data_IF_263172704607
#
_entry.id   IF_263172704607
#
_cell.length_a   1.000
_cell.length_b   1.000
_cell.length_c   1.000
_cell.angle_alpha   90.00
_cell.angle_beta   90.00
_cell.angle_gamma   90.00
#
_symmetry.space_group_name_H-M   'P 1'
#
loop_
_entity.id
_entity.type
_entity.pdbx_description
1 polymer ?
#
# COMPACT_ATOMS: atom_id res chain seq x y z
N UNK A 1 -24.23 -22.05 -11.58
CA UNK A 1 -24.72 -21.08 -13.32
C UNK A 1 -23.52 -20.83 -13.75
N UNK A 2 -23.44 -20.81 -15.33
CA UNK A 2 -22.37 -20.18 -16.13
C UNK A 2 -23.16 -18.52 -16.55
N UNK A 3 -22.35 -17.63 -15.86
CA UNK A 3 -22.65 -16.33 -16.29
C UNK A 3 -22.57 -16.28 -17.88
N UNK A 4 -24.03 -16.20 -18.90
CA UNK A 4 -23.44 -16.13 -20.09
C UNK A 4 -22.60 -14.33 -19.84
N UNK A 5 -21.89 -14.20 -20.48
CA UNK A 5 -21.07 -13.06 -20.56
C UNK A 5 -21.45 -12.08 -21.91
N UNK A 6 -22.11 -11.55 -21.84
CA UNK A 6 -22.34 -10.93 -23.46
C UNK A 6 -20.89 -10.14 -23.51
N UNK A 7 -20.70 -10.60 -25.01
CA UNK A 7 -19.11 -10.06 -25.38
C UNK A 7 -18.67 -8.64 -25.30
N UNK A 8 -19.68 -7.78 -26.06
CA UNK A 8 -19.88 -6.25 -25.66
C UNK A 8 -19.48 -5.65 -25.05
N UNK A 9 -20.66 -6.47 -23.88
CA UNK A 9 -20.62 -5.37 -22.40
C UNK A 9 -18.86 -5.85 -21.86
N UNK A 10 -18.83 -7.28 -21.70
CA UNK A 10 -17.40 -7.89 -21.26
C UNK A 10 -16.07 -6.98 -22.05
N UNK A 11 -16.51 -6.45 -22.93
CA UNK A 11 -14.75 -6.04 -23.53
C UNK A 11 -14.98 -4.50 -23.09
N UNK A 12 -16.63 -3.59 -23.17
CA UNK A 12 -16.80 -2.36 -22.47
C UNK A 12 -16.19 -2.44 -21.49
N UNK A 13 -16.74 -3.24 -20.42
CA UNK A 13 -16.39 -3.12 -18.96
C UNK A 13 -14.94 -3.16 -18.30
N UNK A 14 -14.28 -3.98 -19.23
CA UNK A 14 -12.86 -4.73 -19.12
C UNK A 14 -11.70 -3.17 -19.94
N UNK A 15 -11.93 -2.63 -20.65
CA UNK A 15 -12.02 -0.61 -21.25
C UNK A 15 -11.59 -0.10 -20.17
N UNK A 16 -13.13 0.16 -19.68
CA UNK A 16 -13.15 0.80 -18.61
C UNK A 16 -12.61 1.12 -17.35
N UNK A 17 -12.75 -0.74 -16.93
CA UNK A 17 -12.15 -1.03 -15.47
C UNK A 17 -10.44 -0.86 -16.32
N UNK A 18 -9.88 -0.91 -17.36
CA UNK A 18 -8.51 -0.82 -17.29
C UNK A 18 -7.77 0.87 -17.29
N UNK A 19 -8.79 1.52 -17.65
CA UNK A 19 -8.58 3.26 -17.76
C UNK A 19 -8.92 3.55 -16.51
N UNK A 20 -9.60 2.65 -15.49
CA UNK A 20 -10.15 3.63 -13.90
C UNK A 20 -8.93 3.03 -13.44
N UNK A 21 -8.26 2.28 -13.78
CA UNK A 21 -7.01 1.68 -13.01
C UNK A 21 -5.49 2.37 -13.09
N UNK A 22 -5.51 2.54 -14.37
CA UNK A 22 -4.71 3.15 -15.31
C UNK A 22 -4.36 4.64 -14.35
N UNK A 23 -5.48 5.71 -14.93
CA UNK A 23 -5.63 6.63 -14.49
C UNK A 23 -5.71 7.02 -12.78
N UNK A 24 -6.48 6.35 -11.73
CA UNK A 24 -6.03 6.08 -10.83
C UNK A 24 -4.79 5.81 -10.04
N UNK A 25 -3.72 5.07 -10.59
CA UNK A 25 -2.41 5.13 -10.34
C UNK A 25 -1.66 6.25 -10.44
N UNK A 26 -1.98 6.60 -11.49
CA UNK A 26 -1.05 8.12 -12.13
C UNK A 26 -2.18 9.14 -10.79
N UNK A 27 -3.59 8.92 -10.29
CA UNK A 27 -3.83 10.08 -9.43
C UNK A 27 -2.65 9.79 -8.36
N UNK A 28 -2.89 8.84 -7.65
CA UNK A 28 -2.44 8.44 -6.30
C UNK A 28 -0.56 8.75 -6.72
N UNK A 29 0.13 8.97 -7.35
CA UNK A 29 1.36 9.18 -7.56
C UNK A 29 1.57 10.84 -7.26
N UNK A 30 0.72 11.82 -7.43
CA UNK A 30 0.29 12.67 -6.90
C UNK A 30 0.17 13.20 -5.51
N UNK A 31 -0.50 12.14 -4.81
CA UNK A 31 -0.28 12.09 -3.22
C UNK A 31 0.69 11.05 -2.93
N UNK A 32 1.63 10.41 -3.38
CA UNK A 32 2.55 9.45 -2.91
C UNK A 32 2.65 9.47 -1.07
N UNK A 33 1.84 8.70 -0.61
CA UNK A 33 2.63 9.10 0.99
C UNK A 33 3.40 8.63 1.92
N UNK A 34 4.70 8.22 0.82
CA UNK A 34 5.45 8.47 1.09
C UNK A 34 6.79 9.06 1.00
N UNK A 35 6.55 9.88 -0.42
CA UNK A 35 7.52 10.61 -0.96
C UNK A 35 6.50 12.40 -1.18
N UNK A 36 5.08 12.48 -1.70
CA UNK A 36 4.85 13.78 -1.93
C UNK A 36 3.83 14.20 -0.35
N UNK A 37 3.36 13.45 0.58
CA UNK A 37 2.75 14.01 1.46
C UNK A 37 3.80 14.37 2.77
N UNK A 38 4.92 13.54 3.23
CA UNK A 38 5.81 14.12 3.58
C UNK A 38 6.02 15.47 3.60
N UNK A 39 6.59 15.76 2.63
CA UNK A 39 7.22 17.35 1.73
C UNK A 39 6.03 17.70 1.73
N UNK A 40 5.23 17.39 1.15
CA UNK A 40 3.71 18.87 1.89
C UNK A 40 3.14 19.33 2.97
N UNK A 41 3.44 18.22 4.36
CA UNK A 41 2.77 18.50 5.73
C UNK A 41 4.57 18.92 6.11
N UNK A 42 5.42 19.26 5.46
CA UNK A 42 6.77 19.58 6.11
C UNK A 42 6.32 21.00 6.19
N UNK A 43 6.44 21.37 4.44
CA UNK A 43 6.02 22.85 4.10
C UNK A 43 4.60 23.50 4.56
N UNK A 44 4.01 22.78 4.86
CA UNK A 44 2.52 23.37 5.51
C UNK A 44 2.84 24.04 6.80
N UNK A 45 3.69 22.89 7.82
CA UNK A 45 4.05 23.06 9.15
C UNK A 45 5.05 23.91 9.23
N UNK A 46 5.76 23.89 8.16
CA UNK A 46 7.44 24.61 9.01
C UNK A 46 8.33 23.59 9.11
N UNK A 47 8.37 22.36 9.07
CA UNK A 47 9.55 21.46 9.36
C UNK A 47 9.11 20.56 10.53
N UNK A 48 7.32 20.34 11.02
CA UNK A 48 6.87 19.58 12.32
C UNK A 48 6.56 18.20 12.03
N UNK A 49 7.68 17.34 11.93
CA UNK A 49 7.78 15.95 11.93
C UNK A 49 6.01 15.26 12.87
N UNK A 50 6.26 15.68 13.84
CA UNK A 50 5.30 15.19 14.38
C UNK A 50 4.19 15.43 13.61
N UNK A 51 3.57 16.06 12.75
CA UNK A 51 2.44 16.38 11.80
C UNK A 51 2.39 15.25 10.98
N UNK A 52 3.78 15.21 10.49
CA UNK A 52 3.74 13.85 9.14
C UNK A 52 3.89 12.59 9.57
N UNK A 53 4.27 12.46 10.93
CA UNK A 53 3.67 10.97 11.52
C UNK A 53 1.92 10.73 11.76
N UNK A 54 1.36 12.14 11.94
CA UNK A 54 -0.01 11.82 12.56
C UNK A 54 -1.03 11.97 11.30
N UNK A 55 -0.33 12.19 9.94
CA UNK A 55 -1.09 12.49 8.30
C UNK A 55 -0.52 10.97 8.05
N UNK A 56 -0.15 10.73 8.39
CA UNK A 56 0.54 8.96 8.18
C UNK A 56 -0.32 7.77 8.71
N UNK A 57 -0.45 7.55 10.13
CA UNK A 57 -1.54 7.18 10.96
C UNK A 57 -3.16 7.81 10.69
N UNK A 58 -3.22 8.91 10.37
CA UNK A 58 -4.79 9.14 10.29
C UNK A 58 -5.15 8.27 8.52
N UNK A 59 -4.41 8.29 7.78
CA UNK A 59 -4.49 8.00 5.98
C UNK A 59 -4.83 6.38 6.30
N UNK A 60 -3.47 5.52 7.27
CA UNK A 60 -3.60 4.16 7.16
C UNK A 60 -4.48 3.91 8.21
N UNK A 61 -4.89 4.43 9.21
CA UNK A 61 -6.73 4.29 10.16
C UNK A 61 -7.45 4.23 9.53
N UNK A 62 -7.42 5.71 8.72
CA UNK A 62 -9.21 5.81 7.45
C UNK A 62 -8.91 4.51 6.78
N UNK A 63 -7.55 4.30 6.40
CA UNK A 63 -7.68 2.46 5.53
C UNK A 63 -8.46 1.35 5.64
N UNK A 64 -8.10 1.40 7.73
CA UNK A 64 -8.21 0.01 8.29
C UNK A 64 -9.48 -0.12 8.68
N UNK A 65 -10.09 1.14 9.68
CA UNK A 65 -11.71 0.90 10.14
C UNK A 65 -12.60 0.94 9.34
N UNK A 66 -13.01 0.92 8.13
CA UNK A 66 -14.33 0.67 7.33
C UNK A 66 -14.09 -0.83 6.98
N UNK A 67 -12.80 -1.39 7.39
CA UNK A 67 -12.96 -2.73 6.10
C UNK A 67 -13.50 -3.98 7.57
N UNK A 68 -13.18 -3.55 8.90
CA UNK A 68 -13.75 -4.42 9.99
C UNK A 68 -15.46 -4.29 9.98
N UNK A 69 -16.23 -3.03 9.41
CA UNK A 69 -17.39 -3.65 9.63
C UNK A 69 -18.10 -3.78 8.00
N UNK A 70 -17.32 -3.33 6.83
CA UNK A 70 -18.04 -3.17 5.28
C UNK A 70 -17.85 -4.86 4.93
N UNK A 71 -17.23 -5.70 5.37
CA UNK A 71 -17.26 -6.86 4.46
C UNK A 71 -18.83 -7.75 4.71
N UNK A 72 -19.55 -7.66 5.80
CA UNK A 72 -20.31 -8.21 6.35
C UNK A 72 -21.51 -6.88 6.12
N UNK A 73 -21.56 -6.12 5.67
CA UNK A 73 -22.57 -5.17 4.64
C UNK A 73 -22.58 -5.28 3.77
N UNK A 74 -21.75 -5.11 3.01
CA UNK A 74 -21.48 -5.60 1.26
C UNK A 74 -22.19 -7.17 0.76
N UNK A 75 -21.85 -7.70 1.65
CA UNK A 75 -22.66 -9.43 1.19
C UNK A 75 -24.06 -9.47 1.02
N UNK A 76 -24.82 -8.62 1.79
CA UNK A 76 -26.10 -8.43 1.77
C UNK A 76 -26.64 -7.39 0.59
N UNK A 77 -26.34 -7.08 -0.09
CA UNK A 77 -26.46 -5.90 -1.27
C UNK A 77 -26.14 -6.59 -2.57
N UNK A 78 -28.00 -6.44 -3.64
CA UNK A 78 -27.69 -6.59 -5.22
C UNK A 78 -26.83 -5.86 -5.98
N UNK A 79 -26.82 -4.98 -5.68
CA UNK A 79 -26.52 -4.11 -6.33
C UNK A 79 -24.63 -3.04 -5.57
N UNK A 80 -23.71 -2.93 -6.03
CA UNK A 80 -22.34 -2.65 -5.57
C UNK A 80 -21.94 -0.99 -5.84
N UNK A 81 -22.58 -1.00 -7.20
CA UNK A 81 -22.03 0.02 -8.11
C UNK A 81 -22.34 1.44 -7.13
N UNK A 82 -23.52 1.66 -6.82
CA UNK A 82 -23.92 3.14 -6.61
C UNK A 82 -22.97 3.73 -4.50
N UNK A 83 -22.56 2.33 -4.51
CA UNK A 83 -21.68 2.64 -3.07
C UNK A 83 -20.29 2.99 -3.56
N UNK A 84 -19.91 2.17 -4.77
CA UNK A 84 -18.43 2.78 -5.20
C UNK A 84 -18.94 4.26 -5.61
N UNK A 85 -19.93 4.63 -6.50
CA UNK A 85 -19.78 6.13 -7.08
C UNK A 85 -19.70 7.08 -5.87
N UNK A 86 -20.79 7.08 -4.44
CA UNK A 86 -20.60 7.49 -3.32
C UNK A 86 -19.21 7.66 -2.58
N UNK A 87 -18.82 6.63 -2.85
CA UNK A 87 -17.05 6.57 -2.20
C UNK A 87 -16.22 7.22 -3.30
N UNK A 88 -15.69 7.45 -3.84
CA UNK A 88 -15.02 7.89 -4.97
C UNK A 88 -15.28 9.33 -5.21
N UNK A 89 -16.83 9.98 -5.28
CA UNK A 89 -17.31 11.37 -5.46
C UNK A 89 -16.64 11.98 -3.68
N UNK A 90 -17.27 11.11 -2.63
CA UNK A 90 -16.16 11.49 -1.17
C UNK A 90 -14.76 11.47 -1.66
N UNK A 91 -13.89 10.53 -2.10
CA UNK A 91 -12.69 11.05 -1.62
C UNK A 91 -12.35 11.82 -3.32
N UNK A 92 -12.70 12.15 -4.11
CA UNK A 92 -12.68 13.42 -5.12
C UNK A 92 -12.99 14.54 -3.97
N UNK A 93 -13.67 14.88 -3.69
CA UNK A 93 -14.52 15.87 -2.67
C UNK A 93 -13.58 16.01 -1.53
N UNK A 94 -12.63 15.50 -0.83
CA UNK A 94 -11.81 15.17 0.00
C UNK A 94 -10.56 15.95 -0.58
N UNK A 95 -9.87 15.57 -1.61
CA UNK A 95 -8.91 15.99 -2.56
C UNK A 95 -8.79 17.63 -2.95
N UNK A 96 -9.91 17.64 -3.33
CA UNK A 96 -10.57 19.36 -3.73
C UNK A 96 -10.49 19.90 -2.62
N UNK A 97 -11.46 19.48 -1.58
CA UNK A 97 -11.04 20.40 -0.38
C UNK A 97 -9.62 20.44 0.52
N UNK A 98 -8.81 19.71 0.36
CA UNK A 98 -7.37 19.73 0.40
C UNK A 98 -6.99 20.95 -0.13
N UNK A 99 -7.02 20.65 -1.80
CA UNK A 99 -6.89 22.07 -2.65
C UNK A 99 -7.00 23.14 -1.81
N UNK A 100 -8.62 23.61 -1.88
CA UNK A 100 -9.00 24.31 -1.28
C UNK A 100 -9.08 25.21 0.19
N UNK A 101 -8.45 24.25 1.01
CA UNK A 101 -8.08 24.77 2.09
C UNK A 101 -6.51 24.88 1.73
N UNK A 102 -5.73 24.48 1.31
CA UNK A 102 -4.36 24.85 1.47
C UNK A 102 -4.00 26.39 -0.10
N UNK A 103 -5.06 26.50 -0.58
CA UNK A 103 -4.99 27.67 -1.46
C UNK A 103 -5.78 28.92 -1.05
N UNK A 104 -6.40 28.96 -0.18
CA UNK A 104 -6.77 29.88 0.66
C UNK A 104 -6.66 29.92 2.34
N UNK A 105 -5.73 29.18 2.53
CA UNK A 105 -5.09 29.23 3.84
C UNK A 105 -4.04 30.46 3.93
N UNK A 106 -4.01 31.43 5.25
CA UNK A 106 -3.56 32.41 5.41
C UNK A 106 -2.19 32.57 5.51
N UNK A 107 -1.14 33.27 5.42
CA UNK A 107 0.33 32.55 5.25
C UNK A 107 1.02 32.35 6.60
N UNK A 108 1.45 31.49 6.84
CA UNK A 108 1.94 30.75 8.02
C UNK A 108 1.25 29.41 8.41
N UNK A 109 1.94 29.06 9.43
CA UNK A 109 1.00 27.82 10.29
C UNK A 109 0.20 27.48 11.05
N UNK A 110 -0.94 27.29 10.59
CA UNK A 110 -1.92 27.51 11.59
C UNK A 110 -2.99 26.45 11.82
N UNK A 111 -2.79 26.12 12.96
CA UNK A 111 -3.54 24.75 13.64
C UNK A 111 -4.81 24.19 12.70
N UNK A 112 -5.97 25.39 12.48
CA UNK A 112 -6.48 24.45 12.19
C UNK A 112 -7.08 24.30 10.47
N UNK A 113 -5.92 24.90 9.39
CA UNK A 113 -5.92 24.68 8.23
C UNK A 113 -5.33 22.91 8.30
N UNK A 114 -4.01 22.64 9.10
CA UNK A 114 -3.49 21.62 9.68
C UNK A 114 -4.19 20.41 10.27
N UNK A 115 -5.16 20.72 10.65
CA UNK A 115 -6.45 19.72 11.40
C UNK A 115 -7.66 19.38 10.11
N UNK A 116 -8.00 20.51 9.14
CA UNK A 116 -9.04 20.54 7.89
C UNK A 116 -8.46 19.42 7.24
N UNK A 117 -6.94 19.62 6.96
CA UNK A 117 -6.18 18.84 6.17
C UNK A 117 -6.11 17.17 6.13
N UNK A 118 -6.06 17.41 7.59
CA UNK A 118 -5.43 15.89 8.42
C UNK A 118 -6.87 15.24 8.49
N UNK A 119 -8.15 15.75 8.77
CA UNK A 119 -9.05 15.51 8.92
C UNK A 119 -9.45 14.86 7.25
N UNK A 120 -9.68 16.01 6.04
CA UNK A 120 -9.52 15.38 4.59
C UNK A 120 -9.05 14.48 3.91
N UNK A 121 -7.83 14.22 4.82
CA UNK A 121 -7.08 12.82 4.56
C UNK A 121 -7.56 11.46 5.29
N UNK A 122 -7.72 11.84 6.25
CA UNK A 122 -8.52 10.65 7.05
C UNK A 122 -10.13 10.46 6.05
N UNK A 123 -10.83 11.25 5.45
CA UNK A 123 -11.82 11.18 5.47
C UNK A 123 -11.02 10.39 3.59
N UNK A 124 -10.73 11.03 2.92
CA UNK A 124 -9.54 10.40 1.48
C UNK A 124 -9.84 8.53 1.83
N UNK A 125 -8.99 8.93 2.85
CA UNK A 125 -8.67 7.17 3.09
C UNK A 125 -9.90 6.38 3.59
N UNK A 126 -10.72 6.70 3.93
CA UNK A 126 -11.67 6.18 4.65
C UNK A 126 -12.75 5.94 3.22
N UNK A 127 -12.88 6.49 2.79
CA UNK A 127 -13.47 6.60 1.47
C UNK A 127 -13.05 5.59 0.15
N UNK A 128 -11.63 5.55 0.21
CA UNK A 128 -10.87 4.87 -0.61
C UNK A 128 -11.44 3.29 -0.31
N UNK A 129 -10.89 3.00 1.19
CA UNK A 129 -11.42 2.13 1.83
C UNK A 129 -13.01 1.32 1.48
N UNK A 130 -14.18 2.03 1.55
CA UNK A 130 -15.19 1.95 1.27
C UNK A 130 -15.35 1.31 -0.32
N UNK A 131 -15.05 2.02 -0.97
CA UNK A 131 -15.00 1.78 -2.33
C UNK A 131 -14.33 0.65 -2.90
N UNK A 132 -13.60 -0.03 -1.90
CA UNK A 132 -12.10 -0.91 -2.89
C UNK A 132 -13.28 -2.63 -2.27
N UNK A 133 -14.05 -2.95 -1.67
CA UNK A 133 -15.18 -4.06 -1.76
C UNK A 133 -15.82 -4.13 -3.11
N UNK A 134 -16.45 -2.72 -3.29
CA UNK A 134 -17.18 -2.72 -4.41
C UNK A 134 -16.67 -2.82 -5.25
N UNK A 135 -15.77 -2.68 -5.89
CA UNK A 135 -14.91 -2.08 -6.81
C UNK A 135 -14.50 -3.66 -7.26
N UNK A 136 -13.44 -4.95 -6.22
CA UNK A 136 -13.33 -6.28 -6.53
C UNK A 136 -14.61 -6.83 -6.85
N UNK A 137 -15.41 -6.94 -5.68
CA UNK A 137 -16.61 -7.31 -6.13
C UNK A 137 -17.23 -7.40 -7.85
N UNK A 138 -17.54 -5.99 -7.99
CA UNK A 138 -17.65 -5.43 -9.14
C UNK A 138 -17.17 -6.70 -10.08
N UNK A 139 -15.68 -6.81 -10.52
CA UNK A 139 -14.61 -7.04 -11.03
C UNK A 139 -14.97 -8.75 -11.50
N UNK A 140 -14.44 -9.01 -10.46
CA UNK A 140 -15.09 -10.31 -10.17
C UNK A 140 -16.32 -10.98 -10.59
N UNK A 141 -17.89 -10.23 -10.47
CA UNK A 141 -18.50 -10.59 -11.20
C UNK A 141 -19.04 -10.22 -12.98
N UNK A 142 -18.01 -9.01 -13.18
CA UNK A 142 -18.32 -8.68 -14.57
C UNK A 142 -17.42 -9.73 -15.06
N UNK A 143 -16.49 -10.10 -14.71
CA UNK A 143 -14.85 -10.45 -15.65
C UNK A 143 -14.43 -12.27 -15.50
N UNK A 144 -14.43 -13.41 -16.59
CA UNK A 144 -13.95 -14.77 -15.89
C UNK A 144 -12.28 -14.74 -15.18
N UNK A 145 -12.29 -15.64 -14.18
CA UNK A 145 -11.54 -15.42 -13.59
C UNK A 145 -10.40 -15.56 -14.43
N UNK A 146 -10.12 -16.43 -15.55
CA UNK A 146 -9.24 -16.41 -16.61
C UNK A 146 -8.27 -15.09 -17.33
N UNK A 147 -9.20 -14.22 -17.35
CA UNK A 147 -8.80 -13.09 -17.94
C UNK A 147 -8.72 -11.66 -16.75
N UNK A 148 -9.02 -12.22 -15.55
CA UNK A 148 -8.38 -11.55 -14.15
C UNK A 148 -7.06 -10.83 -14.16
N UNK A 149 -6.42 -11.81 -13.90
CA UNK A 149 -4.89 -11.84 -13.87
C UNK A 149 -4.38 -10.50 -15.15
N UNK A 150 -4.64 -10.60 -16.60
CA UNK A 150 -4.29 -10.14 -17.34
C UNK A 150 -4.69 -8.80 -17.54
N UNK A 151 -5.61 -8.54 -16.75
CA UNK A 151 -6.76 -6.88 -16.50
C UNK A 151 -6.16 -6.43 -15.51
N UNK A 152 -5.71 -7.12 -14.25
CA UNK A 152 -4.68 -6.36 -13.36
C UNK A 152 -3.01 -5.92 -13.38
N UNK A 153 -2.66 -7.25 -14.52
CA UNK A 153 -1.06 -6.85 -15.24
C UNK A 153 -1.23 -5.76 -15.47
N UNK A 154 -2.48 -5.39 -16.44
CA UNK A 154 -2.72 -4.18 -17.50
C UNK A 154 -2.66 -2.87 -17.05
N UNK A 155 -3.61 -2.88 -16.14
CA UNK A 155 -3.63 -1.32 -15.30
C UNK A 155 -2.43 -1.02 -14.34
N UNK A 156 -1.66 -2.21 -13.97
CA UNK A 156 -0.10 -1.61 -12.65
C UNK A 156 0.61 -1.37 -13.75
N UNK A 157 1.16 -2.39 -15.29
CA UNK A 157 1.72 -2.03 -15.82
C UNK A 157 1.72 -0.46 -16.52
N UNK A 158 0.57 -0.43 -17.46
CA UNK A 158 -0.17 1.15 -17.88
C UNK A 158 0.25 2.19 -16.82
N UNK A 159 -0.38 2.04 -15.85
CA UNK A 159 -0.49 2.67 -14.58
C UNK A 159 1.04 3.24 -14.34
N UNK A 160 1.91 1.63 -14.19
CA UNK A 160 3.02 2.17 -13.39
C UNK A 160 3.74 3.41 -14.45
N UNK A 161 4.02 3.07 -15.64
CA UNK A 161 4.12 3.88 -16.82
C UNK A 161 3.57 5.21 -16.66
N UNK A 162 2.26 5.38 -16.47
CA UNK A 162 1.78 6.67 -15.75
C UNK A 162 2.65 7.52 -14.78
N UNK A 163 2.64 7.03 -13.64
CA UNK A 163 3.37 7.24 -12.76
C UNK A 163 4.27 7.43 -12.33
N UNK A 164 5.40 7.03 -13.31
CA UNK A 164 6.60 7.76 -14.22
C UNK A 164 6.87 9.10 -14.45
N UNK A 165 5.46 9.18 -15.29
CA UNK A 165 5.41 10.39 -15.58
C UNK A 165 4.85 11.51 -14.67
N UNK A 166 3.76 11.28 -14.12
CA UNK A 166 3.61 11.63 -12.86
C UNK A 166 4.75 12.24 -12.08
N UNK A 167 5.77 11.25 -11.57
CA UNK A 167 6.79 11.47 -10.78
C UNK A 167 7.84 12.83 -11.76
N UNK A 168 7.44 12.62 -13.06
CA UNK A 168 8.47 13.71 -13.40
C UNK A 168 7.97 15.37 -13.60
N UNK A 169 6.69 15.23 -13.78
CA UNK A 169 5.70 16.35 -13.29
C UNK A 169 5.67 16.75 -12.14
N UNK A 170 6.06 15.97 -10.82
CA UNK A 170 5.93 16.08 -9.38
C UNK A 170 7.90 17.35 -9.72
N UNK A 171 7.94 16.53 -9.92
CA UNK A 171 9.84 17.27 -10.08
C UNK A 171 9.56 18.48 -10.84
N UNK A 172 8.97 18.52 -11.53
CA UNK A 172 8.72 20.60 -12.69
C UNK A 172 7.79 20.92 -11.61
N UNK A 173 6.71 20.45 -11.27
CA UNK A 173 6.04 21.70 -10.20
C UNK A 173 6.96 21.83 -9.18
N UNK A 174 7.42 21.34 -8.11
CA UNK A 174 8.34 21.44 -7.39
C UNK A 174 9.58 21.78 -7.30
N UNK A 175 9.78 22.00 -8.74
CA UNK A 175 11.43 23.01 -8.90
C UNK A 175 10.68 24.61 -8.99
N UNK A 176 12.15 25.30 -8.21
CA UNK A 176 12.07 26.35 -8.01
C UNK A 176 12.26 27.18 -9.19
N UNK A 177 12.56 26.58 -10.44
CA UNK A 177 12.76 27.40 -11.98
C UNK A 177 11.83 27.47 -12.04
N UNK A 178 10.35 26.44 -11.84
CA UNK A 178 9.28 27.36 -12.60
C UNK A 178 8.28 28.25 -12.05
N UNK A 179 8.91 29.09 -10.84
CA UNK A 179 8.44 30.19 -9.87
C UNK A 179 7.20 29.71 -9.11
N UNK A 180 6.42 28.42 -9.24
CA UNK A 180 5.53 28.30 -8.48
C UNK A 180 6.36 27.40 -6.79
N UNK A 181 5.68 28.41 -5.77
CA UNK A 181 6.31 28.51 -4.88
C UNK A 181 5.19 27.95 -3.74
N UNK A 182 5.28 27.11 -2.12
CA UNK A 182 4.24 27.21 -2.19
C UNK A 182 3.41 28.27 -1.44
N UNK A 183 1.97 28.04 -1.16
CA UNK A 183 1.12 27.01 -1.37
C UNK A 183 0.85 26.08 -2.71
N UNK A 184 1.39 27.12 -3.80
CA UNK A 184 0.40 27.31 -5.25
C UNK A 184 0.84 26.29 -5.99
N UNK A 185 2.34 25.61 -5.78
CA UNK A 185 2.88 24.16 -6.07
C UNK A 185 2.03 22.86 -5.61
N UNK A 186 1.32 22.81 -4.58
CA UNK A 186 0.89 21.64 -3.79
C UNK A 186 -0.95 22.04 -4.26
N UNK A 187 -1.21 22.73 -3.96
CA UNK A 187 -2.68 23.24 -4.89
C UNK A 187 -2.68 22.75 -6.15
N UNK A 188 -1.70 23.04 -6.89
CA UNK A 188 -1.83 22.44 -8.60
C UNK A 188 -1.39 20.84 -8.26
N UNK A 189 -0.74 20.26 -7.53
CA UNK A 189 -0.40 18.74 -7.45
C UNK A 189 -1.79 17.80 -6.93
N UNK A 190 -2.21 18.71 -6.05
CA UNK A 190 -3.54 17.91 -5.87
C UNK A 190 -5.04 18.20 -6.83
N UNK A 191 -5.36 19.27 -7.09
CA UNK A 191 -6.13 19.47 -8.29
C UNK A 191 -5.52 18.58 -9.33
N UNK A 192 -4.72 18.46 -9.64
CA UNK A 192 -4.09 17.64 -10.57
C UNK A 192 -4.53 16.17 -10.42
N UNK A 193 -4.38 15.18 -9.20
CA UNK A 193 -4.86 14.49 -8.52
C UNK A 193 -6.23 14.45 -8.17
N UNK A 194 -7.45 15.13 -8.29
CA UNK A 194 -8.54 15.34 -8.20
C UNK A 194 -8.77 15.06 -9.48
N UNK A 195 -8.59 15.63 -10.12
CA UNK A 195 -9.15 15.86 -11.53
C UNK A 195 -8.80 14.16 -12.30
N UNK A 196 -7.55 14.10 -12.09
CA UNK A 196 -6.91 12.30 -12.56
C UNK A 196 -8.02 11.34 -11.89
N UNK A 197 -8.23 11.16 -10.34
CA UNK A 197 -9.16 10.55 -9.48
C UNK A 197 -10.32 10.52 -10.11
N UNK A 198 -10.79 11.85 -10.57
CA UNK A 198 -12.61 11.75 -11.23
C UNK A 198 -12.57 11.05 -12.56
N UNK A 199 -12.07 11.43 -13.33
CA UNK A 199 -11.65 10.98 -14.52
C UNK A 199 -11.87 9.20 -14.11
N UNK A 200 -11.16 8.34 -13.52
CA UNK A 200 -10.50 7.29 -12.92
C UNK A 200 -12.04 6.98 -12.22
N UNK A 201 -12.67 7.49 -11.59
CA UNK A 201 -13.87 7.21 -10.77
C UNK A 201 -14.78 6.87 -11.78
N UNK A 202 -14.86 8.16 -13.21
CA UNK A 202 -16.04 8.20 -13.86
C UNK A 202 -16.09 7.01 -14.64
N UNK A 203 -15.07 6.79 -15.18
CA UNK A 203 -14.89 5.76 -16.11
C UNK A 203 -15.47 3.97 -15.35
N UNK A 204 -15.17 4.24 -14.32
CA UNK A 204 -15.84 2.93 -13.61
C UNK A 204 -17.21 2.98 -12.79
N UNK A 205 -17.18 3.92 -12.83
CA UNK A 205 -19.15 4.58 -12.70
C UNK A 205 -19.93 4.21 -13.63
N UNK A 206 -19.80 4.25 -14.84
CA UNK A 206 -20.29 3.21 -16.09
C UNK A 206 -20.01 2.59 -16.42
N UNK A 207 -19.31 1.49 -15.49
CA UNK A 207 -19.88 0.12 -15.80
C UNK A 207 -20.77 -0.55 -15.80
N UNK A 208 -20.92 -1.96 -16.62
CA UNK A 208 -22.28 -2.52 -16.47
C UNK A 208 -22.17 -3.60 -15.29
N UNK A 209 -22.87 -3.20 -13.98
CA UNK A 209 -22.70 -4.16 -12.91
C UNK A 209 -24.01 -5.21 -13.01
N UNK A 210 -23.35 -6.84 -13.22
CA UNK A 210 -24.23 -7.55 -12.64
C UNK A 210 -24.75 -7.73 -11.92
N UNK A 211 -26.06 -8.97 -11.71
CA UNK A 211 -26.70 -8.92 -10.36
C UNK A 211 -25.61 -9.99 -9.42
N UNK A 212 -25.31 -8.81 -8.45
CA UNK A 212 -24.75 -9.67 -7.34
C UNK A 212 -25.40 -11.00 -6.52
N UNK A 213 -25.07 -11.70 -6.51
CA UNK A 213 -25.40 -13.19 -5.65
C UNK A 213 -25.38 -13.36 -4.14
N UNK A 214 -26.24 -12.54 -3.41
CA UNK A 214 -26.52 -12.41 -2.01
C UNK A 214 -26.54 -13.38 -1.46
N UNK A 215 -25.75 -13.53 -0.29
CA UNK A 215 -25.32 -14.88 0.63
C UNK A 215 -26.55 -14.11 1.96
N UNK A 216 -27.58 -15.13 2.17
CA UNK A 216 -28.61 -14.98 2.84
C UNK A 216 -28.84 -14.94 4.35
N UNK A 217 -27.32 -15.51 4.52
CA UNK A 217 -27.12 -16.22 6.41
C UNK A 217 -25.61 -15.78 6.15
N UNK A 218 -25.06 -14.81 6.97
CA UNK A 218 -24.01 -14.65 7.53
C UNK A 218 -23.88 -13.68 9.25
N UNK A 219 -23.34 -14.65 9.86
CA UNK A 219 -23.06 -13.96 11.55
C UNK A 219 -22.98 -12.27 11.66
N UNK A 220 -23.29 -11.78 12.25
CA UNK A 220 -22.75 -10.10 12.29
C UNK A 220 -21.13 -9.75 12.83
N UNK A 221 -20.84 -9.08 11.90
CA UNK A 221 -19.27 -9.11 12.04
C UNK A 221 -18.61 -8.81 13.08
N UNK A 222 -19.49 -7.82 14.40
CA UNK A 222 -18.79 -8.20 15.75
C UNK A 222 -18.34 -9.32 16.14
N UNK A 223 -19.54 -10.35 15.66
CA UNK A 223 -18.92 -11.45 16.74
C UNK A 223 -18.05 -12.73 15.96
N UNK A 224 -18.04 -12.02 14.93
CA UNK A 224 -16.62 -13.00 14.31
C UNK A 224 -15.59 -12.65 14.50
N UNK A 225 -14.98 -11.13 14.94
CA UNK A 225 -14.00 -10.31 15.50
C UNK A 225 -13.91 -10.56 16.92
N UNK A 226 -15.04 -10.78 17.74
CA UNK A 226 -14.42 -11.11 18.91
C UNK A 226 -13.85 -12.60 19.38
N UNK A 227 -14.00 -13.46 18.36
CA UNK A 227 -13.32 -14.42 18.03
C UNK A 227 -12.02 -15.03 17.62
N UNK A 228 -11.52 -13.74 16.91
CA UNK A 228 -10.27 -13.06 16.78
C UNK A 228 -8.73 -13.37 17.76
N UNK A 229 -8.71 -13.73 18.94
CA UNK A 229 -8.01 -13.88 20.42
C UNK A 229 -7.90 -15.65 20.07
N UNK A 230 -8.86 -16.31 19.32
CA UNK A 230 -9.16 -17.55 19.67
C UNK A 230 -7.90 -17.94 18.58
N UNK A 231 -8.58 -17.56 17.15
CA UNK A 231 -7.50 -17.95 16.21
C UNK A 231 -6.34 -17.53 16.43
N UNK A 232 -5.91 -16.56 16.96
CA UNK A 232 -4.16 -16.12 16.93
C UNK A 232 -3.60 -17.39 17.95
N UNK A 233 -4.19 -17.90 19.15
CA UNK A 233 -3.99 -19.03 19.98
C UNK A 233 -3.95 -20.37 19.04
N UNK A 234 -5.17 -20.56 17.90
CA UNK A 234 -5.22 -22.16 17.63
C UNK A 234 -4.40 -22.04 16.68
N UNK A 235 -4.17 -21.30 15.67
CA UNK A 235 -3.24 -20.95 14.19
C UNK A 235 -2.19 -20.53 14.53
N UNK A 236 -1.14 -21.35 13.91
CA UNK A 236 0.17 -21.33 14.49
C UNK A 236 0.55 -20.16 12.94
N UNK A 237 0.04 -20.21 11.99
CA UNK A 237 0.58 -19.61 10.56
C UNK A 237 0.22 -18.24 10.84
N UNK A 238 -1.38 -17.96 11.31
CA UNK A 238 -2.02 -16.62 11.26
C UNK A 238 -1.37 -16.15 12.16
N UNK A 239 -1.13 -16.56 13.07
CA UNK A 239 -0.93 -15.68 14.56
C UNK A 239 1.08 -15.19 14.08
N UNK A 240 1.59 -16.16 13.45
CA UNK A 240 3.17 -15.88 13.22
C UNK A 240 2.96 -14.72 12.04
N UNK A 241 2.10 -15.03 10.69
CA UNK A 241 1.65 -13.17 9.91
C UNK A 241 1.04 -12.76 10.44
N UNK A 242 0.23 -12.35 11.40
CA UNK A 242 -0.07 -11.45 12.12
C UNK A 242 1.17 -10.76 13.21
N UNK A 243 2.47 -11.22 13.73
CA UNK A 243 3.81 -10.73 13.77
C UNK A 243 4.68 -10.05 13.19
N UNK A 244 4.57 -11.04 11.94
CA UNK A 244 4.97 -10.49 10.63
C UNK A 244 4.32 -9.22 10.07
N UNK A 245 3.16 -8.63 10.35
CA UNK A 245 2.53 -7.52 9.59
C UNK A 245 2.61 -6.37 10.65
N UNK A 246 3.03 -7.09 11.95
CA UNK A 246 2.69 -6.07 13.00
C UNK A 246 4.19 -5.22 12.71
N UNK A 247 5.53 -6.49 13.08
CA UNK A 247 7.16 -5.82 13.06
C UNK A 247 6.78 -4.94 11.45
N UNK A 248 6.57 -5.33 10.89
CA UNK A 248 5.97 -4.37 8.86
C UNK A 248 5.72 -3.26 9.10
N UNK A 249 4.59 -3.07 10.01
CA UNK A 249 4.05 -2.22 10.23
C UNK A 249 4.76 -0.45 10.96
N UNK A 250 5.60 -1.48 12.36
CA UNK A 250 6.75 -0.58 12.80
C UNK A 250 7.71 -0.27 12.08
N UNK A 251 8.00 -1.10 11.18
CA UNK A 251 9.18 -0.85 10.35
C UNK A 251 9.08 0.41 9.51
N UNK A 252 7.46 0.14 8.26
CA UNK A 252 7.40 0.93 7.95
C UNK A 252 6.89 2.27 8.41
N UNK A 253 6.23 2.10 9.85
CA UNK A 253 5.92 3.31 10.51
C UNK A 253 7.19 4.56 10.57
N UNK A 254 8.52 3.87 11.42
CA UNK A 254 9.71 4.55 11.65
C UNK A 254 10.33 5.08 10.66
N UNK A 255 10.42 4.45 9.57
CA UNK A 255 11.00 5.14 8.11
C UNK A 255 10.33 5.09 7.43
N UNK A 256 8.82 5.01 6.92
CA UNK A 256 8.48 5.72 5.53
C UNK A 256 7.90 7.29 5.33
N UNK A 257 7.36 7.51 6.67
CA UNK A 257 7.25 9.00 6.01
C UNK A 257 8.50 9.99 6.58
N UNK A 258 9.50 9.06 6.72
CA UNK A 258 10.47 10.64 7.19
C UNK A 258 11.63 10.30 6.21
N UNK A 259 11.68 9.54 5.09
CA UNK A 259 13.21 9.25 4.06
C UNK A 259 12.73 10.62 3.80
N UNK A 260 11.66 11.16 2.71
CA UNK A 260 11.68 12.42 2.47
C UNK A 260 12.06 13.92 3.53
N UNK A 261 11.15 14.10 4.44
CA UNK A 261 11.96 14.94 5.58
C UNK A 261 13.57 14.50 5.73
N UNK A 262 13.71 13.25 5.89
CA UNK A 262 15.61 13.59 5.81
C UNK A 262 16.33 14.16 4.82
N UNK A 263 15.89 13.66 3.63
CA UNK A 263 16.73 14.38 2.44
C UNK A 263 16.55 15.92 2.80
N UNK A 264 15.47 16.24 2.90
CA UNK A 264 14.96 18.02 2.71
C UNK A 264 15.80 18.49 3.90
N UNK A 265 15.74 18.10 5.07
CA UNK A 265 16.24 18.78 6.19
C UNK A 265 17.73 18.24 6.42
N UNK A 266 18.02 17.33 6.21
CA UNK A 266 19.49 16.69 6.76
C UNK A 266 20.63 17.01 5.84
N UNK A 267 20.12 16.32 4.40
CA UNK A 267 20.74 16.10 3.06
C UNK A 267 20.50 17.17 2.73
N UNK A 268 20.12 18.25 3.09
CA UNK A 268 19.86 19.39 2.30
C UNK A 268 19.26 19.61 0.84
N UNK A 269 18.87 18.22 -0.04
CA UNK A 269 18.35 18.61 -0.88
C UNK A 269 17.33 19.19 -1.42
N UNK A 270 17.11 19.90 -3.07
CA UNK A 270 15.87 20.52 -3.29
C UNK A 270 14.73 19.88 -3.58
N UNK A 271 13.68 20.94 -3.07
CA UNK A 271 12.17 20.05 -3.15
C UNK A 271 11.94 18.79 -4.32
N UNK A 272 12.13 19.83 -5.35
CA UNK A 272 11.98 18.78 -6.77
C UNK A 272 12.87 17.08 -6.74
N UNK A 273 13.24 16.89 -5.31
CA UNK A 273 13.93 15.51 -5.42
C UNK A 273 13.31 14.60 -5.66
N UNK A 274 12.13 15.01 -4.72
CA UNK A 274 11.10 14.07 -4.42
C UNK A 274 10.25 13.86 -5.33
N UNK A 275 10.17 14.60 -6.88
CA UNK A 275 9.33 13.82 -8.36
C UNK A 275 10.72 13.13 -8.67
N UNK A 276 11.96 13.35 -8.52
CA UNK A 276 12.62 12.18 -8.65
C UNK A 276 12.57 10.55 -7.77
N UNK A 277 12.52 10.76 -6.42
CA UNK A 277 12.31 9.53 -5.49
C UNK A 277 11.22 8.66 -6.26
N UNK A 278 10.04 9.78 -7.01
CA UNK A 278 8.45 8.94 -7.18
C UNK A 278 9.04 8.45 -8.13
N UNK A 279 9.57 8.68 -9.52
CA UNK A 279 9.88 8.12 -10.15
C UNK A 279 11.01 6.78 -10.19
N UNK A 280 11.63 6.79 -9.54
CA UNK A 280 12.21 5.72 -8.94
C UNK A 280 11.76 4.77 -8.80
N UNK A 281 10.79 5.11 -7.16
CA UNK A 281 9.64 3.91 -7.01
C UNK A 281 8.52 3.44 -7.94
N UNK A 282 8.59 4.69 -8.54
CA UNK A 282 7.13 4.47 -9.69
C UNK A 282 7.35 2.84 -10.55
N UNK A 283 8.87 3.30 -10.99
CA UNK A 283 9.71 2.12 -11.65
C UNK A 283 10.21 1.02 -11.08
N UNK A 284 10.62 0.93 -10.13
CA UNK A 284 10.85 -0.70 -9.32
C UNK A 284 9.56 -1.35 -8.84
N UNK A 285 8.35 -0.43 -8.58
CA UNK A 285 6.89 -1.12 -8.06
C UNK A 285 6.23 -1.92 -9.35
N UNK A 286 6.38 -1.08 -10.74
CA UNK A 286 6.02 -1.54 -11.93
C UNK A 286 6.50 -2.60 -12.43
N UNK A 287 7.96 -2.78 -12.03
CA UNK A 287 8.97 -3.84 -12.60
C UNK A 287 8.72 -5.57 -11.63
N UNK A 288 8.01 -4.88 -10.27
CA UNK A 288 8.48 -5.85 -8.95
C UNK A 288 6.72 -6.39 -9.21
N UNK A 289 5.88 -6.04 -10.17
CA UNK A 289 4.78 -6.48 -9.92
C UNK A 289 4.66 -8.05 -10.77
N UNK A 290 5.52 -7.63 -11.92
CA UNK A 290 5.83 -9.44 -12.75
C UNK A 290 6.64 -10.18 -12.00
N UNK A 291 7.45 -9.63 -11.81
CA UNK A 291 8.52 -10.62 -10.37
C UNK A 291 7.47 -11.65 -9.36
N UNK A 292 6.87 -10.87 -8.55
CA UNK A 292 5.89 -11.33 -7.41
C UNK A 292 4.75 -11.86 -7.72
N UNK A 293 4.50 -11.70 -8.74
CA UNK A 293 3.11 -12.29 -9.74
C UNK A 293 3.81 -14.04 -9.74
N UNK A 294 5.07 -14.31 -10.56
CA UNK A 294 5.22 -15.21 -11.19
C UNK A 294 6.08 -16.06 -9.71
N UNK A 295 6.89 -15.37 -8.54
CA UNK A 295 7.14 -16.06 -7.31
C UNK A 295 5.72 -16.75 -6.68
N UNK A 296 4.83 -16.13 -6.45
CA UNK A 296 3.57 -16.75 -5.86
C UNK A 296 3.00 -17.52 -6.79
N UNK A 297 2.77 -17.55 -7.93
CA UNK A 297 2.25 -19.01 -9.01
C UNK A 297 3.07 -19.95 -8.93
N UNK A 298 4.41 -19.77 -8.71
CA UNK A 298 5.20 -20.85 -8.70
C UNK A 298 5.73 -21.39 -7.95
N UNK A 299 6.26 -20.67 -6.97
CA UNK A 299 7.09 -21.00 -5.78
C UNK A 299 6.31 -20.85 -3.94
N UNK A 300 5.18 -20.46 -4.80
CA UNK A 300 4.28 -20.38 -2.77
C UNK A 300 4.24 -18.63 -2.49
N UNK A 301 3.25 -18.39 -1.75
CA UNK A 301 2.93 -17.02 -0.92
C UNK A 301 4.01 -16.87 -0.12
N UNK A 302 4.30 -17.99 0.49
CA UNK A 302 5.72 -18.04 1.87
C UNK A 302 6.77 -17.28 1.35
N UNK A 303 7.11 -18.04 -0.38
CA UNK A 303 8.45 -17.49 -0.61
C UNK A 303 8.50 -15.90 -0.83
N UNK A 304 7.29 -15.54 -1.56
CA UNK A 304 7.10 -14.09 -2.20
C UNK A 304 7.16 -13.19 -0.95
N UNK A 305 6.36 -13.82 0.09
CA UNK A 305 6.49 -13.22 1.51
C UNK A 305 8.05 -13.24 1.97
N UNK A 306 8.72 -14.30 2.28
CA UNK A 306 10.15 -13.84 2.51
C UNK A 306 10.88 -12.97 1.71
N UNK A 307 11.07 -13.16 -0.27
CA UNK A 307 11.65 -11.82 -0.56
C UNK A 307 11.32 -10.65 -0.31
N UNK A 308 10.29 -10.70 -0.45
CA UNK A 308 9.68 -9.34 -0.58
C UNK A 308 9.89 -8.58 1.00
N UNK A 309 9.92 -9.52 2.15
CA UNK A 309 10.05 -8.90 3.61
C UNK A 309 11.82 -9.21 3.62
N UNK A 310 12.49 -9.59 2.80
CA UNK A 310 14.05 -9.29 2.80
C UNK A 310 14.31 -8.20 2.18
N UNK A 311 13.44 -7.67 1.20
CA UNK A 311 13.87 -5.92 0.20
C UNK A 311 13.43 -5.29 1.25
N UNK A 312 12.13 -5.31 2.00
CA UNK A 312 11.88 -4.33 3.29
C UNK A 312 12.43 -4.08 4.29
N UNK A 313 13.57 -4.56 4.56
CA UNK A 313 14.97 -4.26 5.17
C UNK A 313 15.91 -3.10 4.44
N UNK A 314 16.06 -3.03 3.60
CA UNK A 314 16.77 -2.28 2.85
C UNK A 314 16.92 -0.67 2.87
N UNK A 315 15.35 -0.42 2.39
CA UNK A 315 15.43 1.41 2.53
C UNK A 315 15.80 1.94 4.04
N UNK A 316 15.43 1.41 4.75
CA UNK A 316 15.81 1.97 6.51
C UNK A 316 17.32 1.65 6.55
N UNK A 317 18.12 0.43 6.05
CA UNK A 317 19.26 0.63 6.50
C UNK A 317 20.02 1.10 5.24
N UNK A 318 19.64 1.25 4.26
CA UNK A 318 20.41 2.27 3.04
C UNK A 318 20.31 3.67 3.65
N UNK A 319 19.49 4.06 3.93
CA UNK A 319 19.13 5.40 4.37
C UNK A 319 20.41 5.71 5.84
N UNK A 320 20.67 4.98 6.74
CA UNK A 320 21.37 4.57 7.82
C UNK A 320 22.99 4.65 6.99
N UNK A 321 23.58 3.75 6.31
CA UNK A 321 24.50 3.75 5.31
C UNK A 321 24.84 5.22 4.91
N UNK A 322 24.07 6.19 4.47
CA UNK A 322 23.94 6.60 3.99
C UNK A 322 24.40 7.71 4.68
N UNK A 323 24.54 7.93 5.60
CA UNK A 323 24.74 8.83 7.37
C UNK A 323 26.49 8.91 7.14
N UNK A 324 26.98 7.35 7.01
CA UNK A 324 28.60 7.57 7.35
C UNK A 324 29.44 7.56 5.42
N UNK A 325 28.22 8.15 5.04
CA UNK A 325 29.23 8.73 3.30
C UNK A 325 29.14 10.25 2.93
N UNK A 326 30.56 10.37 2.86
CA UNK A 326 30.61 11.87 2.31
C UNK A 326 30.03 12.92 1.65
N UNK A 327 29.38 13.56 2.10
CA UNK A 327 28.55 14.32 0.90
C UNK A 327 29.53 15.34 -0.52
N UNK A 328 30.87 14.53 -0.65
CA UNK A 328 31.07 14.59 -2.28
C UNK A 328 30.43 15.39 -2.90
N UNK A 329 30.58 16.43 -3.78
CA UNK A 329 29.97 16.43 -5.15
C UNK A 329 30.35 15.21 -6.50
N UNK A 330 28.62 15.12 -6.94
CA UNK A 330 29.14 13.99 -8.36
C UNK A 330 28.94 14.31 -9.46
N UNK A 331 27.91 15.59 -8.99
CA UNK A 331 27.21 16.47 -10.94
C UNK A 331 26.36 16.37 -10.64
N UNK A 332 25.55 16.29 -11.31
CA UNK A 332 23.65 16.54 -11.65
C UNK A 332 23.31 15.23 -11.75
N UNK A 333 21.72 14.60 -11.23
CA UNK A 333 21.11 13.83 -11.58
C UNK A 333 19.37 13.97 -11.65
N UNK A 334 19.13 14.14 -12.98
CA UNK A 334 17.72 14.42 -13.49
C UNK A 334 18.17 16.13 -13.71
N UNK A 335 18.96 16.85 -13.44
CA UNK A 335 19.36 18.65 -13.83
C UNK A 335 19.17 18.71 -12.21
N UNK A 336 19.45 18.32 -10.84
CA UNK A 336 19.90 18.23 -9.41
C UNK A 336 20.97 18.09 -9.14
N UNK A 337 21.31 18.97 -7.86
CA UNK A 337 22.55 18.34 -7.79
C UNK A 337 22.82 17.07 -6.79
N UNK A 338 23.61 16.94 -7.39
CA UNK A 338 23.95 15.37 -6.55
C UNK A 338 25.50 15.57 -6.10
N UNK A 339 25.09 14.77 -4.76
CA UNK A 339 26.29 14.29 -3.57
C UNK A 339 26.55 12.83 -3.40
N UNK A 340 27.35 12.22 -3.42
CA UNK A 340 27.63 11.02 -3.24
C UNK A 340 26.67 10.38 -2.00
N UNK A 341 26.66 10.87 -1.02
CA UNK A 341 26.00 11.01 0.19
C UNK A 341 24.06 10.62 -0.04
N UNK A 342 23.61 11.74 -1.37
CA UNK A 342 22.02 12.08 -1.50
C UNK A 342 22.01 10.57 -2.81
N UNK A 343 23.03 10.02 -3.20
CA UNK A 343 23.12 9.08 -4.19
C UNK A 343 22.84 7.88 -3.60
N UNK A 344 23.75 7.50 -2.38
CA UNK A 344 23.71 6.47 -2.23
C UNK A 344 21.89 6.54 -1.45
N UNK A 345 21.49 7.36 -0.41
CA UNK A 345 20.59 8.00 0.34
C UNK A 345 19.63 7.43 -1.15
N UNK A 346 19.34 8.11 -2.40
CA UNK A 346 18.23 7.64 -3.50
C UNK A 346 17.95 6.16 -3.66
N UNK A 347 19.11 5.54 -3.80
CA UNK A 347 18.82 3.82 -3.81
C UNK A 347 18.11 3.21 -2.52
N UNK A 348 17.87 3.92 -1.57
CA UNK A 348 16.88 3.58 -0.63
C UNK A 348 15.00 3.39 -1.51
N UNK A 349 14.77 4.21 -2.42
CA UNK A 349 13.46 4.37 -3.03
C UNK A 349 13.25 3.37 -3.76
N UNK A 350 14.98 2.60 -4.38
CA UNK A 350 14.24 1.29 -5.25
C UNK A 350 13.68 -0.01 -4.64
N UNK A 351 14.23 -0.36 -3.23
CA UNK A 351 13.65 -1.60 -2.76
C UNK A 351 12.61 -1.29 -2.16
N UNK A 352 12.40 0.28 -1.60
CA UNK A 352 11.15 0.86 -1.26
C UNK A 352 9.54 0.42 -2.18
N UNK A 353 10.10 0.99 -3.22
CA UNK A 353 8.87 0.66 -4.35
C UNK A 353 9.00 -0.59 -4.69
N UNK A 354 10.25 -1.75 -4.45
CA UNK A 354 10.15 -2.88 -5.23
C UNK A 354 9.54 -4.03 -4.26
N UNK A 355 9.43 -3.29 -2.66
CA UNK A 355 8.68 -4.51 -1.71
C UNK A 355 7.28 -3.79 -1.75
N UNK A 356 7.12 -3.37 -1.81
CA UNK A 356 5.53 -2.75 -1.24
C UNK A 356 4.48 -3.68 -2.17
N UNK A 357 4.52 -3.62 -3.63
CA UNK A 357 3.53 -4.99 -4.17
C UNK A 357 3.47 -5.95 -3.99
N UNK A 358 4.92 -6.55 -3.34
CA UNK A 358 5.28 -8.00 -2.94
C UNK A 358 4.96 -8.47 -1.47
N UNK A 359 4.77 -7.45 -0.38
CA UNK A 359 4.14 -7.59 0.61
C UNK A 359 2.39 -7.32 0.51
N UNK A 360 1.60 -6.34 -0.22
CA UNK A 360 0.48 -6.27 -0.46
C UNK A 360 -0.07 -7.91 -0.82
N UNK A 361 0.36 -8.10 -2.17
CA UNK A 361 0.09 -9.55 -2.52
C UNK A 361 0.16 -10.92 -1.53
N UNK A 362 1.76 -10.96 -0.83
CA UNK A 362 1.68 -12.19 -0.52
C UNK A 362 1.15 -12.31 0.54
N UNK A 363 0.96 -10.92 1.63
CA UNK A 363 0.31 -11.31 2.50
C UNK A 363 -1.31 -11.00 2.31
N UNK A 364 -1.99 -10.49 1.61
CA UNK A 364 -3.11 -10.91 1.04
C UNK A 364 -3.64 -12.18 0.61
N UNK A 365 -2.99 -13.02 -0.52
CA UNK A 365 -2.59 -14.15 -0.82
C UNK A 365 -2.56 -15.06 0.48
N UNK A 366 -1.68 -15.05 1.03
CA UNK A 366 -1.17 -16.14 2.30
C UNK A 366 -2.34 -16.26 3.18
N UNK A 367 -3.00 -14.91 3.86
CA UNK A 367 -4.02 -14.82 4.70
C UNK A 367 -5.38 -16.03 3.59
N UNK A 368 -5.71 -15.55 2.74
CA UNK A 368 -6.59 -16.73 1.86
C UNK A 368 -6.55 -17.89 1.79
N UNK A 369 -5.03 -18.27 1.63
CA UNK A 369 -4.82 -19.63 1.48
C UNK A 369 -4.85 -20.32 2.87
N UNK A 370 -4.40 -19.51 4.45
CA UNK A 370 -4.58 -20.26 6.11
C UNK A 370 -6.18 -19.82 6.00
N UNK A 371 -6.87 -19.44 5.52
CA UNK A 371 -8.37 -18.95 6.03
C UNK A 371 -9.28 -20.28 5.46
N UNK A 372 -9.91 -20.80 6.30
CA UNK A 372 -11.01 -21.75 6.07
C UNK A 372 -12.39 -20.42 5.35
N UNK A 373 -12.59 -21.19 4.06
CA UNK A 373 -13.73 -20.76 3.44
C UNK A 373 -15.13 -19.84 4.08
N UNK A 374 -15.28 -20.61 5.02
CA UNK A 374 -16.73 -20.36 5.88
C UNK A 374 -15.99 -18.94 6.88
N UNK A 375 -15.17 -19.01 7.16
CA UNK A 375 -14.51 -18.28 8.15
C UNK A 375 -13.18 -16.60 7.49
N UNK A 376 -13.17 -16.70 6.46
CA UNK A 376 -12.74 -16.03 5.44
C UNK A 376 -12.61 -14.47 6.23
N UNK A 377 -14.11 -13.89 6.55
CA UNK A 377 -14.12 -12.95 6.82
C UNK A 377 -13.99 -12.32 8.32
N UNK A 378 -13.94 -13.46 9.28
CA UNK A 378 -13.29 -13.35 10.75
C UNK A 378 -11.82 -13.23 10.77
N UNK A 379 -10.67 -14.18 9.74
CA UNK A 379 -9.63 -13.48 9.70
C UNK A 379 -9.20 -12.33 9.14
N UNK A 380 -10.13 -11.49 8.13
CA UNK A 380 -9.69 -10.61 7.43
C UNK A 380 -9.40 -9.54 8.41
N UNK A 381 -11.37 -9.49 9.17
CA UNK A 381 -11.95 -8.90 9.90
C UNK A 381 -10.76 -8.58 11.21
N UNK A 382 -10.53 -9.42 11.78
CA UNK A 382 -9.52 -9.49 13.18
C UNK A 382 -7.93 -8.78 12.22
N UNK A 383 -7.79 -9.25 11.13
CA UNK A 383 -6.60 -8.57 11.06
C UNK A 383 -6.21 -7.74 10.83
N UNK A 384 -7.26 -6.81 10.68
CA UNK A 384 -7.43 -5.27 10.18
C UNK A 384 -7.63 -4.42 11.62
N UNK A 385 -8.38 -5.39 12.38
CA UNK A 385 -8.63 -4.42 14.05
C UNK A 385 -7.34 -5.15 14.68
N UNK A 386 -6.24 -5.78 14.48
CA UNK A 386 -4.99 -5.97 14.84
C UNK A 386 -3.91 -4.62 14.78
N UNK A 387 -4.27 -4.57 13.52
CA UNK A 387 -3.79 -3.61 12.52
C UNK A 387 -4.11 -1.87 12.98
N UNK A 388 -4.84 -1.80 13.18
CA UNK A 388 -5.52 -0.62 13.29
C UNK A 388 -4.92 0.19 14.98
N UNK A 389 -4.53 -0.25 16.02
CA UNK A 389 -3.47 0.69 16.59
C UNK A 389 -2.41 0.51 16.27
N UNK A 390 -1.44 -0.27 15.24
CA UNK A 390 -0.52 -0.01 14.86
C UNK A 390 -0.10 0.94 13.80
N UNK A 391 -1.34 1.48 13.12
CA UNK A 391 -1.57 2.28 12.28
C UNK A 391 -0.89 3.61 12.51
N UNK A 392 -1.02 4.03 14.20
CA UNK A 392 -0.38 4.99 14.75
C UNK A 392 1.08 5.05 15.04
N UNK A 393 1.66 4.33 14.67
CA UNK A 393 3.20 4.04 14.65
C UNK A 393 4.29 4.96 14.42
N UNK A 394 3.45 5.63 13.31
CA UNK A 394 4.58 7.11 12.68
C UNK A 394 4.49 8.05 13.77
N UNK A 395 3.53 8.08 14.29
CA UNK A 395 3.28 9.21 15.47
C UNK A 395 4.66 8.86 16.67
N UNK A 396 4.67 7.90 16.86
CA UNK A 396 5.89 7.02 17.75
C UNK A 396 7.51 7.32 17.14
N UNK A 397 6.96 6.84 15.52
CA UNK A 397 8.25 7.56 14.49
C UNK A 397 9.13 8.72 15.10
N UNK A 398 7.78 9.70 14.89
CA UNK A 398 7.82 11.02 14.28
C UNK A 398 8.73 11.66 16.03
N UNK A 399 7.95 10.89 17.08
CA UNK A 399 8.58 11.30 18.60
C UNK A 399 9.66 11.33 18.62
N UNK A 400 10.43 9.65 18.55
CA UNK A 400 11.90 9.20 18.22
C UNK A 400 12.43 10.19 17.61
N UNK A 401 12.76 10.22 16.66
CA UNK A 401 12.92 11.50 15.42
C UNK A 401 12.90 13.15 16.09
N UNK A 402 11.81 13.55 17.08
CA UNK A 402 12.11 14.46 17.58
C UNK A 402 12.64 14.32 18.91
N UNK A 403 13.06 13.45 19.63
CA UNK A 403 13.79 13.61 20.78
C UNK A 403 15.03 13.26 20.78
N UNK A 404 15.98 11.98 19.44
CA UNK A 404 16.95 11.71 19.12
C UNK A 404 17.41 11.90 17.97
N UNK A 405 17.90 11.24 16.98
CA UNK A 405 17.91 11.49 15.31
C UNK A 405 17.12 10.81 14.47
N UNK A 406 16.91 10.79 13.41
CA UNK A 406 16.79 10.12 12.00
C UNK A 406 16.97 8.48 12.50
N UNK A 407 18.37 8.58 12.59
CA UNK A 407 19.13 7.49 12.56
C UNK A 407 18.73 6.34 13.58
N UNK A 408 18.35 7.03 14.65
CA UNK A 408 17.38 5.28 15.59
C UNK A 408 15.96 5.40 15.07
N UNK A 409 15.34 6.21 14.65
CA UNK A 409 14.19 6.29 13.82
C UNK A 409 14.56 4.88 12.77
N UNK A 410 15.08 5.26 11.80
CA UNK A 410 16.01 4.21 10.21
C UNK A 410 16.52 3.10 10.99
N UNK A 411 17.14 3.23 12.36
CA UNK A 411 17.66 1.74 13.28
C UNK A 411 16.35 0.79 13.92
N UNK A 412 15.56 1.16 14.49
CA UNK A 412 14.12 0.34 14.75
C UNK A 412 13.73 0.02 13.46
N UNK A 413 13.90 0.86 12.69
CA UNK A 413 13.08 0.32 11.32
C UNK A 413 13.52 -0.87 10.64
N UNK A 414 14.80 -0.46 10.59
CA UNK A 414 15.44 -2.09 9.99
C UNK A 414 15.45 -3.27 10.39
N UNK A 415 15.17 -2.86 12.13
CA UNK A 415 15.38 -4.07 13.04
C UNK A 415 13.87 -4.79 13.07
N UNK A 416 12.97 -3.75 13.16
CA UNK A 416 11.83 -4.11 13.06
C UNK A 416 11.35 -4.74 11.65
N UNK A 417 12.11 -4.77 10.53
CA UNK A 417 11.97 -5.41 9.28
C UNK A 417 12.76 -6.64 9.42
N UNK A 418 13.61 -6.64 9.92
CA UNK A 418 14.38 -7.75 9.78
C UNK A 418 13.73 -9.19 11.07
N UNK A 419 12.76 -8.59 12.27
CA UNK A 419 12.19 -9.28 12.69
C UNK A 419 10.48 -9.87 11.97
N UNK A 420 10.13 -8.58 11.12
CA UNK A 420 9.03 -9.01 9.86
C UNK A 420 9.68 -10.33 9.18
N UNK A 421 10.89 -10.31 8.93
CA UNK A 421 11.56 -11.45 7.80
C UNK A 421 11.74 -12.62 8.76
N UNK A 422 12.29 -12.56 9.98
CA UNK A 422 12.34 -13.86 11.03
C UNK A 422 11.48 -14.81 11.09
N UNK A 423 10.43 -13.62 11.59
CA UNK A 423 8.60 -14.59 11.54
C UNK A 423 7.85 -14.96 10.31
N UNK A 424 8.41 -14.70 8.94
CA UNK A 424 8.11 -14.79 7.97
C UNK A 424 8.79 -15.92 7.18
N UNK A 425 10.03 -16.81 7.87
CA UNK A 425 10.91 -17.19 7.38
C UNK A 425 10.21 -18.75 8.43
N UNK A 426 9.35 -18.60 9.30
CA UNK A 426 8.90 -19.99 10.24
C UNK A 426 7.59 -19.76 9.51
N UNK A 427 6.71 -19.61 8.72
CA UNK A 427 5.57 -19.91 8.09
C UNK A 427 5.89 -21.04 7.22
N UNK A 428 4.60 -21.67 7.17
CA UNK A 428 4.66 -22.91 6.60
C UNK A 428 3.80 -22.60 5.42
N UNK A 429 4.29 -23.42 3.97
CA UNK A 429 3.38 -23.32 2.89
C UNK A 429 1.87 -24.15 3.10
N UNK A 430 1.05 -23.09 2.92
CA UNK A 430 -0.65 -23.69 2.88
C UNK A 430 -0.37 -24.50 1.56
N UNK A 431 0.08 -24.05 0.25
CA UNK A 431 -0.18 -25.02 -0.70
C UNK A 431 1.39 -25.35 -1.26
N UNK A 432 1.87 -26.23 -0.21
CA UNK A 432 2.99 -27.18 -0.58
C UNK A 432 2.57 -28.27 -1.26
N UNK A 433 1.66 -29.03 -1.15
CA UNK A 433 0.89 -30.13 -1.65
C UNK A 433 0.54 -29.79 -3.30
N UNK A 434 -0.04 -28.72 -3.37
CA UNK A 434 -0.35 -27.89 -4.72
C UNK A 434 0.62 -27.72 -5.58
N UNK A 435 1.89 -27.65 -5.01
CA UNK A 435 2.97 -26.88 -5.74
C UNK A 435 4.20 -28.05 -5.65
N UNK A 436 3.71 -29.10 -5.44
CA UNK A 436 4.66 -30.17 -5.61
C UNK A 436 5.98 -30.43 -4.53
N UNK A 437 5.82 -29.48 -3.14
CA UNK A 437 6.81 -29.05 -2.52
C UNK A 437 6.90 -29.61 -1.10
N UNK A 438 5.76 -30.72 -1.33
CA UNK A 438 5.55 -31.64 0.31
C UNK A 438 6.46 -32.47 0.33
N UNK A 439 8.13 -32.18 1.12
CA UNK A 439 8.70 -33.70 1.05
C UNK A 439 7.87 -34.86 1.11
N UNK A 440 8.47 -35.67 0.29
CA UNK A 440 8.07 -36.72 0.46
C UNK A 440 7.93 -37.32 1.96
N UNK A 441 6.66 -38.51 2.44
CA UNK A 441 6.45 -38.70 3.56
C UNK A 441 8.24 -39.70 4.09
N UNK A 442 8.54 -39.57 5.20
CA UNK A 442 9.42 -40.12 5.34
C UNK A 442 9.18 -41.62 5.36
N UNK A 443 9.99 -42.24 5.21
CA UNK A 443 9.93 -43.69 4.87
C UNK A 443 9.40 -44.77 6.50
N UNK A 444 8.08 -44.99 6.83
CA UNK A 444 7.70 -45.61 7.23
C UNK A 444 9.26 -46.67 8.45
N UNK A 445 8.91 -46.61 8.87
CA UNK A 445 10.12 -47.12 10.08
C UNK A 445 9.82 -48.76 10.12
N UNK A 446 10.25 -49.47 8.92
CA UNK A 446 10.12 -51.18 8.68
C UNK A 446 9.35 -51.60 9.26
N UNK A 447 8.39 -52.16 8.63
CA UNK A 447 7.54 -53.40 8.99
C UNK A 447 8.25 -54.28 8.23
N UNK A 448 9.04 -54.65 9.33
CA UNK A 448 10.28 -55.86 9.39
C UNK A 448 9.03 -56.82 8.59
N UNK A 449 8.96 -57.65 7.41
CA UNK A 449 8.82 -58.66 6.61
C UNK A 449 9.01 -60.14 7.45
N UNK A 450 8.16 -60.37 8.25
CA UNK A 450 8.00 -61.26 8.86
C UNK A 450 8.08 -62.39 7.91
N UNK A 451 9.29 -63.47 8.29
CA UNK A 451 9.49 -64.81 7.41
C UNK A 451 8.39 -65.82 7.27
N UNK A 452 7.70 -66.08 6.16
CA UNK A 452 6.62 -66.83 6.34
C UNK A 452 7.36 -68.68 6.70
N UNK A 453 7.47 -68.73 7.76
CA UNK A 453 7.88 -70.19 8.05
C UNK A 453 7.26 -71.03 7.62
N UNK A 454 7.96 -72.34 7.12
CA UNK A 454 7.57 -73.88 6.45
C UNK A 454 5.94 -74.35 6.83
#
# INVERSE_FOLDING_TARGET
MRVNYHQPLLRRNYALGVVNGVVFIAASAFMEPTAVLPAFVLALTGGGKIWVGIVAALITSGWFWPQIFLAGFFSTRRRLLPFYRISSAGRVSAILGIAAVVAFSPHGPHAWVFMAVAGLFFVYASCGAVGMIPFFSIVSDSMPANRRGRFFGLRCLLGGLLAILAGIAVKAILSEQHGLLFPQNYVLLFTIAAVLMAVSAGAFSIVTEPEHNVQRHKLPMPMEVVRGPRLLRRDRNFRLLMWSRAFGAIAAGSSGPFLVPFALEVLKAPQAVVGAFLVVMAAASAGSNLLWSRIGDTQGNRKLLIWSSATAVLPAAIALVSLAVPPAPLGTWFGLPLTLRLAVFSLAFIPLGFAAPGQDIGQTNFLLDIAPERRRSAYLGFSYLVMLPLAWWPVVGALIIGTARFSLAFALGSLAAAAALLTVTRLDEPRADDLGLAEAPAPEPGLQSVPAGG
#
